data_IF_587509540254
#
_entry.id   IF_587509540254
#
_cell.length_a   1.000
_cell.length_b   1.000
_cell.length_c   1.000
_cell.angle_alpha   90.00
_cell.angle_beta   90.00
_cell.angle_gamma   90.00
#
_symmetry.space_group_name_H-M   'P 1'
#
loop_
_entity.id
_entity.type
_entity.pdbx_description
1 polymer ?
#
# COMPACT_ATOMS: atom_id res chain seq x y z
N UNK A 1 13.66 22.05 -1.35
CA UNK A 1 12.46 21.86 -1.20
C UNK A 1 12.48 20.13 -0.53
N UNK A 2 12.44 20.29 0.68
CA UNK A 2 12.07 18.75 1.62
C UNK A 2 10.17 18.14 1.75
N UNK A 3 9.78 18.87 1.68
CA UNK A 3 8.36 18.98 2.39
C UNK A 3 7.37 19.66 1.26
N UNK A 4 7.20 19.76 0.37
CA UNK A 4 6.86 20.14 -0.82
C UNK A 4 5.04 19.36 -0.88
N UNK A 5 4.73 18.50 -1.83
CA UNK A 5 3.92 17.84 -2.18
C UNK A 5 3.29 16.82 -0.45
N UNK A 6 4.44 16.51 0.41
CA UNK A 6 5.02 15.72 1.64
C UNK A 6 3.87 16.08 2.53
N UNK A 7 3.53 17.78 2.99
CA UNK A 7 2.90 18.49 3.55
C UNK A 7 1.53 18.16 3.20
N UNK A 8 1.24 18.24 2.28
CA UNK A 8 -0.38 18.13 1.83
C UNK A 8 -1.07 16.98 1.88
N UNK A 9 -0.51 16.08 1.59
CA UNK A 9 -0.95 14.46 2.01
C UNK A 9 -0.96 14.69 3.81
N UNK A 10 0.00 14.61 4.68
CA UNK A 10 0.09 15.04 6.17
C UNK A 10 -1.08 15.93 6.76
N UNK A 11 -1.15 17.16 5.67
CA UNK A 11 -2.23 18.15 6.55
C UNK A 11 -3.73 17.89 6.10
N UNK A 12 -3.47 17.38 4.87
CA UNK A 12 -5.07 17.67 4.26
C UNK A 12 -5.79 16.40 4.63
N UNK A 13 -4.62 15.78 5.73
CA UNK A 13 -5.25 14.35 6.51
C UNK A 13 -7.02 14.42 7.20
N UNK A 14 -7.06 15.69 7.15
CA UNK A 14 -8.45 16.11 8.01
C UNK A 14 -9.26 16.48 7.54
N UNK A 15 -9.01 17.26 6.29
CA UNK A 15 -10.06 18.00 5.56
C UNK A 15 -11.07 17.68 4.03
N UNK A 16 -9.95 16.75 3.31
CA UNK A 16 -10.66 16.56 1.91
C UNK A 16 -10.22 15.29 1.77
N UNK A 17 -10.43 14.31 1.19
CA UNK A 17 -10.25 12.73 0.84
C UNK A 17 -9.71 12.95 -0.31
N UNK A 18 -10.68 13.71 -1.41
CA UNK A 18 -10.06 13.67 -2.95
C UNK A 18 -8.77 14.23 -3.44
N UNK A 19 -8.62 15.17 -2.30
CA UNK A 19 -7.18 16.20 -2.49
C UNK A 19 -6.34 15.30 -2.34
N UNK A 20 -6.35 14.02 -1.13
CA UNK A 20 -5.47 12.88 -1.03
C UNK A 20 -5.40 12.14 -2.22
N UNK A 21 -6.42 11.58 -2.05
CA UNK A 21 -6.54 10.88 -3.96
C UNK A 21 -5.84 11.19 -5.23
N UNK A 22 -5.78 13.08 -5.03
CA UNK A 22 -5.08 13.55 -6.46
C UNK A 22 -3.75 13.41 -5.73
N UNK A 23 -3.29 13.87 -4.56
CA UNK A 23 -2.08 13.80 -4.62
C UNK A 23 -0.79 12.73 -4.76
N UNK A 24 -1.94 11.21 -4.34
CA UNK A 24 -1.46 10.38 -4.43
C UNK A 24 -1.46 9.65 -6.21
N UNK A 25 -2.17 9.94 -7.02
CA UNK A 25 -2.62 9.72 -8.40
C UNK A 25 -1.23 10.90 -8.96
N UNK A 26 -1.00 12.14 -8.40
CA UNK A 26 0.38 12.46 -9.38
C UNK A 26 1.44 12.09 -8.15
N UNK A 27 1.85 11.16 -7.15
CA UNK A 27 2.87 10.55 -7.21
C UNK A 27 3.48 9.18 -7.65
N UNK A 28 2.41 8.85 -8.71
CA UNK A 28 2.73 8.10 -9.20
C UNK A 28 3.79 8.10 -10.45
N UNK A 29 3.38 9.39 -11.41
CA UNK A 29 4.57 10.11 -12.67
C UNK A 29 5.87 10.69 -12.00
N UNK A 30 5.52 11.48 -10.69
CA UNK A 30 6.52 11.83 -10.10
C UNK A 30 7.28 10.69 -9.35
N UNK A 31 7.13 9.96 -9.50
CA UNK A 31 8.14 8.38 -8.76
C UNK A 31 8.65 8.06 -10.16
N UNK A 32 8.15 8.14 -10.99
CA UNK A 32 8.98 7.43 -12.06
C UNK A 32 9.96 8.93 -12.55
N UNK A 33 9.91 9.90 -12.28
CA UNK A 33 11.13 10.63 -12.67
C UNK A 33 11.41 10.79 -11.95
N UNK A 34 11.30 10.87 -10.58
CA UNK A 34 12.42 10.54 -9.37
C UNK A 34 13.61 9.16 -9.37
N UNK A 35 13.06 7.91 -10.43
CA UNK A 35 13.68 6.68 -10.38
C UNK A 35 14.39 6.05 -8.81
N UNK A 36 15.20 5.90 -9.18
CA UNK A 36 16.34 5.18 -7.79
C UNK A 36 16.48 6.74 -6.74
N UNK A 37 16.55 7.80 -7.36
CA UNK A 37 16.36 8.84 -5.80
C UNK A 37 15.22 8.95 -5.05
N UNK A 38 14.41 8.49 -5.43
CA UNK A 38 13.18 8.22 -4.34
C UNK A 38 13.12 7.23 -3.06
N UNK A 39 14.25 6.92 -2.93
CA UNK A 39 14.64 5.90 -1.84
C UNK A 39 15.08 6.95 -0.31
N UNK A 40 15.28 7.85 -0.74
CA UNK A 40 15.82 9.37 -0.11
C UNK A 40 14.53 9.04 1.10
N UNK A 41 13.01 9.22 -0.02
CA UNK A 41 11.67 9.17 0.35
C UNK A 41 11.08 8.18 0.92
N UNK A 42 11.42 7.20 0.93
CA UNK A 42 10.77 5.77 1.19
C UNK A 42 10.07 5.65 2.53
N UNK A 43 11.51 6.22 3.56
CA UNK A 43 11.04 6.35 4.84
C UNK A 43 9.71 6.65 5.21
N UNK A 44 9.26 8.22 4.30
CA UNK A 44 8.46 8.79 4.50
C UNK A 44 7.03 8.67 3.76
N UNK A 45 7.42 7.97 2.97
CA UNK A 45 6.42 7.41 1.53
C UNK A 45 5.62 6.16 2.33
N UNK A 46 6.32 5.59 2.95
CA UNK A 46 5.61 4.45 3.28
C UNK A 46 5.08 4.39 4.55
N UNK A 47 5.96 5.71 5.66
CA UNK A 47 4.76 5.44 6.50
C UNK A 47 3.51 6.44 6.79
N UNK A 48 3.41 6.99 5.65
CA UNK A 48 2.41 7.57 4.73
C UNK A 48 1.01 6.55 4.49
N UNK A 49 2.07 5.82 3.57
CA UNK A 49 0.81 4.49 2.60
C UNK A 49 0.15 3.55 3.40
N UNK A 50 1.16 3.27 4.67
CA UNK A 50 0.91 2.57 5.93
C UNK A 50 0.18 2.55 6.84
N UNK A 51 0.06 4.10 6.87
CA UNK A 51 -1.23 4.64 7.71
C UNK A 51 -2.67 5.03 7.21
N UNK A 52 -2.39 4.97 5.67
CA UNK A 52 -3.67 5.63 5.55
C UNK A 52 -3.96 3.55 4.81
N UNK A 53 -3.59 2.81 4.69
CA UNK A 53 -4.14 1.41 4.60
C UNK A 53 -4.52 1.34 5.66
N UNK A 54 -3.62 1.29 7.04
CA UNK A 54 -4.02 0.85 8.66
C UNK A 54 -5.29 1.80 8.99
N UNK A 55 -5.85 2.74 8.23
CA UNK A 55 -6.91 3.38 8.20
C UNK A 55 -8.46 2.44 8.60
N UNK A 56 -9.30 2.45 9.49
CA UNK A 56 -10.35 1.41 9.57
C UNK A 56 -11.48 1.86 8.87
N UNK A 57 -11.28 3.21 8.53
CA UNK A 57 -13.10 3.76 7.24
C UNK A 57 -11.97 3.21 5.92
N UNK A 58 -11.27 3.01 5.73
CA UNK A 58 -10.53 1.97 4.16
C UNK A 58 -11.63 1.79 3.42
N UNK A 59 -12.56 0.66 4.25
CA UNK A 59 -13.85 -0.06 3.94
C UNK A 59 -14.84 1.00 3.09
N UNK A 60 -14.71 1.88 3.30
CA UNK A 60 -15.61 2.98 2.71
C UNK A 60 -15.18 4.25 2.05
N UNK A 61 -13.73 4.11 1.45
CA UNK A 61 -13.03 4.85 0.64
C UNK A 61 -12.41 4.05 -0.21
N UNK A 62 -12.73 3.62 -1.36
CA UNK A 62 -12.34 2.66 -2.39
C UNK A 62 -11.10 2.79 -2.70
N UNK A 63 -11.55 4.05 -3.67
CA UNK A 63 -10.73 4.75 -4.35
C UNK A 63 -9.82 5.14 -3.69
N UNK A 64 -9.54 5.97 -2.17
CA UNK A 64 -8.61 5.94 -1.34
C UNK A 64 -7.38 4.75 -1.44
N UNK A 65 -7.95 3.46 -1.27
CA UNK A 65 -7.22 2.21 -1.33
C UNK A 65 -6.30 2.00 -2.52
N UNK A 66 -7.52 2.36 -3.69
CA UNK A 66 -6.52 2.17 -4.70
C UNK A 66 -5.68 2.93 -5.07
N UNK A 67 -5.59 4.43 -5.31
CA UNK A 67 -4.57 5.60 -5.15
C UNK A 67 -3.55 5.26 -4.61
N UNK A 68 -3.46 4.63 -3.82
CA UNK A 68 -2.31 4.19 -1.93
C UNK A 68 -1.62 2.97 -2.97
N UNK A 69 -2.25 2.20 -3.49
CA UNK A 69 -1.60 0.82 -3.72
C UNK A 69 -0.84 1.42 -5.00
N UNK A 70 -1.32 2.41 -5.93
CA UNK A 70 -0.81 2.54 -7.31
C UNK A 70 0.42 3.10 -7.29
N UNK A 71 0.58 4.17 -5.78
CA UNK A 71 1.80 4.87 -5.88
C UNK A 71 2.62 4.19 -5.05
N UNK A 72 2.14 3.06 -3.92
CA UNK A 72 2.63 2.68 -3.49
C UNK A 72 3.91 1.53 -4.35
N UNK A 73 2.76 0.72 -5.22
CA UNK A 73 3.64 -0.11 -6.72
C UNK A 73 4.60 0.59 -7.20
N UNK A 74 4.33 2.25 -7.85
CA UNK A 74 4.97 2.92 -8.37
C UNK A 74 6.26 3.71 -8.01
N UNK A 75 6.29 3.82 -6.49
CA UNK A 75 7.74 4.06 -5.03
C UNK A 75 8.51 2.60 -4.72
N UNK A 76 7.46 1.45 -4.65
CA UNK A 76 8.49 0.35 -4.81
C UNK A 76 9.05 -0.18 -6.00
N UNK A 77 8.96 0.32 -7.19
CA UNK A 77 9.21 -0.15 -8.67
C UNK A 77 10.73 0.65 -8.59
N UNK A 78 10.89 1.88 -8.51
CA UNK A 78 11.76 2.63 -8.66
C UNK A 78 12.33 2.81 -7.12
N UNK A 79 12.05 2.46 -5.90
CA UNK A 79 12.44 2.38 -4.57
C UNK A 79 13.34 0.82 -4.32
N UNK A 80 12.96 0.28 -5.37
CA UNK A 80 13.41 -1.72 -4.48
C UNK A 80 14.69 -1.94 -4.16
N UNK A 81 16.00 -0.94 -4.09
CA UNK A 81 16.78 -1.55 -3.70
C UNK A 81 16.89 -1.31 -1.88
N UNK A 82 16.16 -0.69 -1.39
CA UNK A 82 15.77 -0.27 0.32
C UNK A 82 14.20 -0.65 0.07
N UNK A 83 13.99 -1.11 -0.07
CA UNK A 83 11.81 -1.63 0.50
C UNK A 83 12.49 -3.22 1.14
N UNK A 84 13.44 -3.44 1.04
CA UNK A 84 13.77 -4.47 2.17
C UNK A 84 13.37 -4.28 3.92
N UNK A 85 14.11 -3.10 4.30
CA UNK A 85 13.71 -2.66 5.88
C UNK A 85 11.95 -2.08 5.86
N UNK A 86 11.26 -2.28 4.87
CA UNK A 86 9.89 -1.71 4.96
C UNK A 86 9.05 -3.06 4.51
N UNK A 87 9.45 -4.24 4.32
CA UNK A 87 8.25 -5.06 3.95
C UNK A 87 7.50 -5.40 4.65
N UNK A 88 8.04 -5.61 5.95
CA UNK A 88 7.14 -5.82 7.02
C UNK A 88 5.74 -4.69 7.45
N UNK A 89 6.17 -3.36 7.51
CA UNK A 89 5.06 -3.03 7.48
C UNK A 89 4.48 -2.44 6.32
N UNK A 90 4.59 -2.69 5.16
CA UNK A 90 3.89 -2.99 3.75
C UNK A 90 2.81 -3.73 4.07
N UNK A 91 3.20 -5.08 4.15
CA UNK A 91 2.45 -6.20 4.70
C UNK A 91 0.98 -5.99 5.57
N UNK A 92 1.42 -5.43 6.82
CA UNK A 92 0.76 -5.33 7.80
C UNK A 92 -0.20 -3.99 7.34
N UNK A 93 0.38 -3.19 6.81
CA UNK A 93 -0.63 -2.22 5.62
C UNK A 93 -1.83 -2.94 4.85
N UNK A 94 -1.40 -3.70 4.33
CA UNK A 94 -2.08 -4.63 3.15
C UNK A 94 -2.89 -5.24 3.95
N UNK A 95 -2.70 -6.18 5.06
CA UNK A 95 -3.73 -6.95 5.72
C UNK A 95 -4.76 -6.01 6.16
N UNK A 96 -4.41 -4.79 6.95
CA UNK A 96 -5.33 -3.79 7.49
C UNK A 96 -6.34 -3.68 7.13
N UNK A 97 -5.94 -3.32 5.54
CA UNK A 97 -6.56 -2.59 4.77
C UNK A 97 -8.20 -3.66 4.38
N UNK A 98 -7.16 -4.96 3.84
CA UNK A 98 -8.20 -5.84 3.38
C UNK A 98 -9.38 -6.52 4.40
N UNK A 99 -8.63 -6.62 5.83
CA UNK A 99 -9.93 -6.67 7.08
C UNK A 99 -11.09 -5.59 6.84
N UNK A 100 -10.55 -4.29 7.08
CA UNK A 100 -11.41 -3.40 6.42
C UNK A 100 -12.40 -3.11 5.45
N UNK A 101 -11.90 -3.88 4.46
CA UNK A 101 -13.41 -3.55 3.48
C UNK A 101 -14.07 -5.12 3.61
N UNK A 102 -14.69 -5.55 4.84
CA UNK A 102 -15.64 -6.27 5.30
C UNK A 102 -17.05 -5.52 5.12
N UNK A 103 -17.86 -5.59 4.19
CA UNK A 103 -19.22 -4.97 4.04
C UNK A 103 -20.04 -5.84 4.98
N UNK A 104 -20.95 -5.37 5.32
CA UNK A 104 -22.15 -5.92 6.13
C UNK A 104 -23.03 -7.00 5.36
N UNK A 105 -22.18 -7.17 4.16
CA UNK A 105 -23.23 -8.53 3.08
C UNK A 105 -21.84 -9.40 3.27
N UNK A 106 -20.48 -9.03 3.53
CA UNK A 106 -19.30 -9.94 3.41
C UNK A 106 -18.62 -10.10 2.23
N UNK A 107 -19.24 -9.22 1.24
CA UNK A 107 -18.55 -9.10 -0.44
C UNK A 107 -17.82 -8.14 -0.54
N UNK A 108 -16.67 -8.24 -0.43
CA UNK A 108 -15.40 -7.70 -0.63
C UNK A 108 -15.29 -6.39 -2.11
N UNK A 109 -14.77 -5.38 -1.80
CA UNK A 109 -14.55 -5.06 -2.90
C UNK A 109 -13.34 -5.90 -3.80
N UNK A 110 -13.81 -6.23 -5.41
CA UNK A 110 -12.69 -7.08 -5.86
C UNK A 110 -12.00 -6.01 -6.35
N UNK A 111 -12.39 -4.68 -7.03
CA UNK A 111 -11.06 -3.97 -7.25
C UNK A 111 -10.22 -3.46 -6.28
N UNK A 112 -10.42 -3.23 -5.30
CA UNK A 112 -9.59 -2.86 -3.96
C UNK A 112 -8.32 -4.54 -4.06
N UNK A 113 -9.52 -5.89 -3.61
CA UNK A 113 -8.43 -6.64 -3.54
C UNK A 113 -7.50 -7.00 -4.55
N UNK A 114 -7.54 -6.69 -5.78
CA UNK A 114 -6.82 -6.83 -7.11
C UNK A 114 -5.61 -5.77 -6.54
N UNK A 115 -6.15 -4.37 -6.68
CA UNK A 115 -5.08 -3.68 -5.87
C UNK A 115 -4.17 -3.67 -4.88
N UNK A 116 -4.95 -4.65 -4.06
CA UNK A 116 -3.85 -4.79 -2.74
C UNK A 116 -3.05 -6.15 -3.30
N UNK A 117 -3.60 -7.00 -3.60
CA UNK A 117 -2.86 -8.15 -4.15
C UNK A 117 -1.91 -7.61 -5.28
N UNK A 118 -1.62 -6.74 -5.85
CA UNK A 118 -0.77 -6.37 -7.31
C UNK A 118 0.26 -5.54 -5.85
N UNK A 119 0.15 -5.06 -4.58
CA UNK A 119 1.32 -4.73 -3.79
C UNK A 119 2.05 -5.96 -3.36
N UNK A 120 1.37 -7.21 -3.09
CA UNK A 120 1.75 -8.25 -3.14
C UNK A 120 2.74 -8.87 -3.87
N UNK A 121 1.88 -9.60 -5.37
CA UNK A 121 2.90 -9.40 -6.26
C UNK A 121 4.18 -8.91 -6.47
N UNK A 122 3.79 -7.32 -6.56
CA UNK A 122 5.27 -6.37 -6.45
C UNK A 122 6.43 -7.05 -5.27
N UNK A 123 5.78 -7.02 -4.20
CA UNK A 123 6.73 -7.43 -2.91
C UNK A 123 7.65 -9.00 -3.43
N UNK A 124 6.84 -10.07 -4.15
CA UNK A 124 7.29 -11.35 -4.56
C UNK A 124 8.37 -10.98 -5.39
N UNK A 125 7.68 -9.58 -6.39
CA UNK A 125 8.76 -9.54 -7.63
C UNK A 125 10.15 -8.93 -7.22
N UNK A 126 10.66 -8.48 -6.04
CA UNK A 126 11.08 -7.59 -5.42
C UNK A 126 12.14 -8.70 -4.83
N UNK A 127 11.29 -9.70 -3.74
CA UNK A 127 12.27 -10.38 -2.65
C UNK A 127 12.57 -12.07 -3.13
N UNK A 128 11.46 -12.04 -4.33
CA UNK A 128 11.32 -13.63 -4.46
C UNK A 128 10.39 -14.47 -3.93
N UNK A 129 9.80 -15.20 -4.51
CA UNK A 129 8.56 -15.54 -3.63
C UNK A 129 8.85 -16.63 -2.62
N UNK A 130 9.67 -17.22 -2.40
CA UNK A 130 10.44 -18.42 -1.90
C UNK A 130 11.04 -17.84 -0.32
N UNK A 131 11.58 -16.76 -0.32
CA UNK A 131 11.64 -15.00 0.81
C UNK A 131 10.65 -15.13 1.47
N UNK A 132 9.50 -15.20 0.98
CA UNK A 132 8.28 -14.80 1.56
C UNK A 132 7.14 -15.75 2.07
N UNK A 133 7.24 -17.09 1.20
CA UNK A 133 6.95 -17.99 1.44
C UNK A 133 6.48 -18.29 2.89
N UNK A 134 7.45 -18.45 3.76
CA UNK A 134 7.01 -18.71 5.07
C UNK A 134 6.54 -17.96 6.07
N UNK A 135 6.56 -16.51 5.83
CA UNK A 135 5.61 -15.25 6.43
C UNK A 135 4.51 -15.50 6.10
N UNK A 136 3.83 -15.75 4.12
CA UNK A 136 2.62 -16.11 4.12
C UNK A 136 1.95 -17.25 4.84
N UNK A 137 2.99 -17.97 4.67
CA UNK A 137 2.19 -19.54 5.52
C UNK A 137 1.82 -19.24 7.31
N UNK A 138 2.97 -18.48 8.13
CA UNK A 138 2.83 -18.43 8.74
C UNK A 138 1.02 -17.64 9.15
N UNK A 139 0.92 -16.03 8.59
CA UNK A 139 -0.28 -15.71 8.40
C UNK A 139 -1.19 -16.04 8.31
N UNK A 140 -1.19 -17.07 7.44
CA UNK A 140 -2.36 -17.66 7.11
C UNK A 140 -2.95 -18.82 8.17
N UNK A 141 -1.41 -19.15 8.42
CA UNK A 141 -2.32 -19.86 9.87
C UNK A 141 -2.73 -19.22 10.94
N UNK A 142 -2.47 -18.24 11.60
CA UNK A 142 -3.29 -17.09 12.31
C UNK A 142 -4.10 -16.82 11.86
N UNK A 143 -4.63 -16.60 10.33
CA UNK A 143 -6.42 -16.20 9.58
C UNK A 143 -6.22 -16.78 8.81
N UNK A 144 -6.69 -17.95 8.27
CA UNK A 144 -7.27 -18.74 6.94
C UNK A 144 -7.76 -18.11 6.26
N UNK A 145 -8.66 -16.19 6.63
CA UNK A 145 -9.19 -15.77 6.01
C UNK A 145 -8.49 -14.89 4.59
N UNK A 146 -6.73 -14.70 4.87
CA UNK A 146 -5.99 -14.34 4.65
C UNK A 146 -5.32 -14.85 3.07
N UNK A 147 -6.33 -16.32 3.22
CA UNK A 147 -5.84 -17.33 1.96
C UNK A 147 -6.22 -16.80 0.34
N UNK A 148 -7.41 -15.49 0.92
CA UNK A 148 -8.07 -14.93 -0.28
C UNK A 148 -7.10 -13.79 -1.06
N UNK A 149 -6.55 -13.17 0.40
CA UNK A 149 -5.46 -12.16 -0.06
C UNK A 149 -4.25 -12.54 -0.90
N UNK A 150 -3.74 -14.10 -0.49
CA UNK A 150 -2.62 -14.30 -0.91
C UNK A 150 -3.19 -15.13 -2.48
N UNK A 151 -4.29 -15.54 -2.82
CA UNK A 151 -4.43 -16.69 -3.69
C UNK A 151 -4.77 -15.69 -5.18
N UNK A 152 -3.65 -15.53 -6.25
CA UNK A 152 -3.70 -14.89 -7.53
C UNK A 152 -3.12 -15.30 -8.13
#
# INVERSE_FOLDING_TARGET
>A
MRDGVFKGISQAGQQNINVIIMLLDELVPLSNEFNVQIVRHLKHLVGIFVNILSDPFTGVLPRLVESTCEALVAVMNNGWPRVEGYKYDILRGVINSWQSQSNETGQKNTKVLRSLQNVIVKLENIFGKDNLLEDYTALIGYDNRLTELFDF
#
